data_IF_900725162327
#
_entry.id   IF_900725162327
#
_cell.length_a   1.000
_cell.length_b   1.000
_cell.length_c   1.000
_cell.angle_alpha   90.00
_cell.angle_beta   90.00
_cell.angle_gamma   90.00
#
_symmetry.space_group_name_H-M   'P 1'
#
loop_
_entity.id
_entity.type
_entity.pdbx_description
1 polymer ?
#
# COMPACT_ATOMS: atom_id res chain seq x y z
N UNK A 1 -10.35 12.06 2.26
CA UNK A 1 -10.21 10.73 1.10
C UNK A 1 -10.09 9.18 2.17
N UNK A 2 -10.66 8.34 2.30
CA UNK A 2 -10.42 7.30 3.36
C UNK A 2 -9.44 6.26 2.71
N UNK A 3 -8.46 5.86 2.73
CA UNK A 3 -8.31 4.70 2.40
C UNK A 3 -8.77 3.35 2.53
N UNK A 4 -9.36 2.45 2.09
CA UNK A 4 -9.91 1.46 2.22
C UNK A 4 -8.95 -0.05 2.00
N UNK A 5 -8.83 -0.98 2.93
CA UNK A 5 -8.56 -2.19 2.09
C UNK A 5 -9.37 -3.27 2.62
N UNK A 6 -9.73 -4.50 0.94
CA UNK A 6 -11.12 -5.20 1.00
C UNK A 6 -10.34 -6.38 0.86
N UNK A 7 -10.42 -7.42 1.96
CA UNK A 7 -9.88 -8.66 1.90
C UNK A 7 -8.35 -8.98 0.95
N UNK A 8 -7.48 -7.66 1.00
CA UNK A 8 -6.10 -7.44 0.55
C UNK A 8 -5.19 -8.90 1.27
N UNK A 9 -4.68 -9.25 0.05
CA UNK A 9 -3.97 -10.52 0.00
C UNK A 9 -2.72 -10.29 -1.12
N UNK A 10 -1.09 -10.40 -0.50
CA UNK A 10 -0.27 -10.38 -0.72
C UNK A 10 1.44 -11.10 -0.36
N UNK A 11 0.92 -12.59 -1.44
CA UNK A 11 2.35 -13.38 -1.19
C UNK A 11 1.21 -14.42 0.07
N UNK A 12 2.08 -14.73 1.41
CA UNK A 12 1.42 -15.04 2.28
C UNK A 12 0.67 -13.88 2.88
N UNK A 13 0.63 -13.00 2.97
CA UNK A 13 0.17 -11.58 3.86
C UNK A 13 -1.17 -11.26 3.63
N UNK A 14 -2.17 -12.00 4.66
CA UNK A 14 -3.49 -11.21 4.79
C UNK A 14 -4.41 -12.93 4.86
N UNK A 15 -5.75 -12.63 4.24
CA UNK A 15 -6.37 -11.42 4.07
C UNK A 15 -6.53 -10.05 5.20
N UNK A 16 -6.55 -9.12 4.58
CA UNK A 16 -6.52 -7.88 5.19
C UNK A 16 -7.64 -7.44 4.99
N UNK A 17 -8.43 -6.47 6.29
CA UNK A 17 -9.68 -6.00 6.41
C UNK A 17 -9.18 -4.56 6.74
N UNK A 18 -8.87 -3.26 6.18
CA UNK A 18 -8.90 -2.06 7.25
C UNK A 18 -9.00 -0.98 6.29
N UNK A 19 -9.65 -0.07 7.14
CA UNK A 19 -10.42 1.95 6.99
C UNK A 19 -9.06 2.62 7.35
N UNK A 20 -8.54 3.49 6.90
CA UNK A 20 -7.90 4.61 7.34
C UNK A 20 -8.83 5.76 7.24
N UNK A 21 -9.39 6.61 7.91
CA UNK A 21 -9.87 8.06 7.70
C UNK A 21 -8.92 8.90 7.27
N UNK A 22 -9.53 10.08 6.59
CA UNK A 22 -8.65 11.41 6.17
C UNK A 22 -8.07 11.73 7.42
N UNK A 23 -6.20 11.98 7.75
CA UNK A 23 -5.87 12.75 8.48
C UNK A 23 -5.49 11.51 9.64
N UNK A 24 -6.10 10.23 9.25
CA UNK A 24 -5.72 9.42 10.18
C UNK A 24 -4.08 9.01 10.16
N UNK A 25 -3.23 8.64 11.16
CA UNK A 25 -1.99 8.09 11.47
C UNK A 25 -2.26 6.79 11.69
N UNK A 26 -1.77 5.56 11.19
CA UNK A 26 -2.12 4.23 11.37
C UNK A 26 -0.57 3.91 11.85
N UNK A 27 0.04 3.20 12.55
CA UNK A 27 1.17 2.45 12.94
C UNK A 27 1.05 0.63 12.11
N UNK A 28 1.93 0.58 11.81
CA UNK A 28 1.70 -0.91 10.68
C UNK A 28 3.03 -1.64 11.62
N UNK A 29 2.90 -2.54 12.65
CA UNK A 29 4.05 -2.78 13.97
C UNK A 29 3.96 -4.35 13.16
N UNK A 30 5.10 -4.47 13.56
CA UNK A 30 5.42 -6.44 13.49
C UNK A 30 7.08 -6.91 13.30
N UNK A 31 7.29 -8.22 13.72
CA UNK A 31 8.79 -8.39 13.18
C UNK A 31 8.99 -8.19 11.77
N UNK A 32 10.74 -8.43 11.69
CA UNK A 32 10.95 -8.63 10.37
C UNK A 32 10.95 -9.77 9.38
N UNK A 33 10.70 -9.66 8.29
CA UNK A 33 10.13 -10.50 7.34
C UNK A 33 8.62 -10.75 7.51
N UNK A 34 7.72 -10.28 8.28
CA UNK A 34 6.10 -10.29 8.44
C UNK A 34 5.53 -10.15 6.89
N UNK A 35 6.19 -9.48 6.26
CA UNK A 35 5.78 -8.48 4.91
C UNK A 35 5.32 -6.92 5.25
N UNK A 36 5.25 -6.38 5.73
CA UNK A 36 4.83 -5.13 6.47
C UNK A 36 5.12 -4.07 5.10
N UNK A 37 6.81 -4.32 4.42
CA UNK A 37 6.79 -3.66 2.88
C UNK A 37 6.44 -3.80 1.81
N UNK A 38 6.11 -5.47 1.85
CA UNK A 38 5.10 -6.05 1.00
C UNK A 38 3.70 -5.68 0.93
N UNK A 39 3.10 -5.49 2.15
CA UNK A 39 1.89 -4.65 2.07
C UNK A 39 1.42 -3.51 1.77
N UNK A 40 2.53 -2.60 1.73
CA UNK A 40 2.95 -1.06 1.81
C UNK A 40 3.27 -1.22 0.20
N UNK A 41 3.79 -1.69 -0.37
CA UNK A 41 4.20 -1.71 -1.60
C UNK A 41 3.20 -2.22 -2.40
N UNK A 42 2.27 -3.26 -2.16
CA UNK A 42 0.67 -3.62 -3.24
C UNK A 42 -0.16 -2.38 -2.63
N UNK A 43 -0.17 -1.66 -1.62
CA UNK A 43 -1.05 -0.58 -1.48
C UNK A 43 -0.84 0.74 -2.88
N UNK A 44 0.38 0.72 -2.57
CA UNK A 44 0.88 1.77 -3.12
C UNK A 44 1.01 1.60 -4.87
N UNK A 45 0.38 0.40 -5.62
CA UNK A 45 0.26 -0.07 -6.74
C UNK A 45 1.94 -0.28 -7.12
N UNK A 46 3.00 -1.09 -6.89
CA UNK A 46 4.36 -1.27 -7.08
C UNK A 46 4.45 -2.52 -6.82
N UNK A 47 3.54 -3.73 -6.38
CA UNK A 47 3.71 -5.09 -6.18
C UNK A 47 2.09 -6.08 -6.54
N UNK A 48 2.01 -7.12 -7.05
CA UNK A 48 0.80 -7.29 -7.71
C UNK A 48 0.01 -8.02 -6.00
N UNK A 49 -1.35 -7.82 -6.31
CA UNK A 49 -1.61 -8.54 -5.10
C UNK A 49 -3.63 -8.91 -5.33
N UNK A 50 -4.05 -9.57 -4.79
CA UNK A 50 -5.62 -10.09 -4.76
C UNK A 50 -6.30 -8.89 -3.74
N UNK A 51 -8.08 -8.98 -3.78
CA UNK A 51 -8.86 -8.10 -3.20
C UNK A 51 -8.21 -6.73 -3.48
N UNK A 52 -9.25 -5.77 -2.74
CA UNK A 52 -9.54 -4.33 -3.43
C UNK A 52 -8.40 -3.45 -2.33
N UNK A 53 -8.04 -2.61 -3.27
CA UNK A 53 -7.55 -1.52 -2.54
C UNK A 53 -8.63 -0.01 -3.01
N UNK A 54 -8.56 1.06 -2.43
CA UNK A 54 -10.04 2.44 -2.87
C UNK A 54 -9.44 3.22 -1.73
N UNK A 55 -9.09 4.36 -2.54
CA UNK A 55 -9.36 5.78 -1.74
C UNK A 55 -10.28 6.67 -2.45
N UNK A 56 -11.10 6.86 -1.33
CA UNK A 56 -12.75 7.45 -1.35
C UNK A 56 -12.99 6.70 -2.19
N UNK A 57 -13.80 6.99 -3.81
CA UNK A 57 -14.53 6.17 -4.26
C UNK A 57 -13.34 5.77 -5.92
N UNK A 58 -12.21 6.15 -5.54
CA UNK A 58 -11.09 5.21 -6.92
C UNK A 58 -10.57 4.29 -6.34
N UNK A 59 -11.07 2.93 -6.78
CA UNK A 59 -10.17 1.81 -6.63
C UNK A 59 -9.10 1.92 -7.34
N UNK A 60 -7.99 1.20 -7.27
CA UNK A 60 -6.54 1.14 -7.80
C UNK A 60 -6.58 0.59 -9.02
N UNK A 61 -7.70 -0.65 -9.21
CA UNK A 61 -7.47 -1.61 -10.07
C UNK A 61 -8.22 -1.04 -11.49
N UNK A 62 -9.15 0.29 -11.21
CA UNK A 62 -9.88 0.39 -12.15
C UNK A 62 -9.37 2.08 -12.86
N UNK A 63 -8.05 2.35 -12.75
CA UNK A 63 -6.79 3.07 -12.86
C UNK A 63 -5.73 2.98 -14.15
N UNK A 64 -5.06 3.77 -14.52
CA UNK A 64 -3.51 3.24 -14.43
C UNK A 64 -2.43 3.53 -13.63
N UNK A 65 -1.77 2.72 -13.19
CA UNK A 65 -1.17 2.48 -11.78
C UNK A 65 -0.22 3.83 -11.50
N UNK A 66 0.18 4.63 -12.96
CA UNK A 66 0.92 6.13 -12.47
C UNK A 66 0.01 6.91 -12.21
N UNK A 67 -1.75 6.82 -12.15
CA UNK A 67 -2.55 7.83 -11.47
C UNK A 67 -2.58 7.37 -10.30
N UNK A 68 -2.77 6.03 -9.87
CA UNK A 68 -2.72 5.82 -8.67
C UNK A 68 -1.95 6.05 -7.74
N UNK A 69 -0.25 6.04 -8.27
CA UNK A 69 0.96 6.24 -7.44
C UNK A 69 1.01 8.03 -7.25
N UNK A 70 0.03 8.35 -7.91
CA UNK A 70 0.38 10.27 -7.81
C UNK A 70 -0.70 10.76 -6.37
N UNK A 71 -1.84 9.32 -6.04
CA UNK A 71 -2.37 9.81 -4.76
C UNK A 71 -2.23 9.05 -3.43
N UNK A 72 -1.69 7.90 -3.58
CA UNK A 72 -0.81 6.96 -2.72
C UNK A 72 0.76 6.71 -2.93
N UNK A 73 1.11 7.31 -2.42
CA UNK A 73 2.81 7.33 -2.73
C UNK A 73 3.67 6.70 -1.32
N UNK A 74 4.12 5.93 -1.75
CA UNK A 74 4.99 4.99 -0.80
C UNK A 74 6.38 5.64 -0.81
N UNK A 75 6.62 5.60 0.05
CA UNK A 75 7.91 6.64 0.53
C UNK A 75 8.72 5.15 0.97
N UNK A 76 9.93 4.91 0.72
CA UNK A 76 10.80 3.42 0.95
C UNK A 76 11.50 3.89 2.15
N UNK A 77 11.71 2.95 2.45
CA UNK A 77 12.77 2.99 3.91
C UNK A 77 14.35 4.15 3.85
N UNK A 78 14.51 3.40 2.33
CA UNK A 78 16.18 3.87 2.30
C UNK A 78 15.97 4.85 0.76
N UNK A 79 16.43 6.22 0.69
CA UNK A 79 16.14 7.21 -0.30
C UNK A 79 16.78 6.67 -1.65
N UNK A 80 18.05 5.85 -1.53
CA UNK A 80 18.48 5.41 -2.50
C UNK A 80 19.14 6.65 -3.48
N UNK A 81 19.26 7.71 -2.71
CA UNK A 81 19.93 8.65 -3.78
C UNK A 81 20.88 9.38 -3.98
N UNK A 82 21.97 8.69 -3.15
CA UNK A 82 23.32 8.50 -3.32
C UNK A 82 24.11 7.19 -3.37
N UNK A 83 23.61 6.26 -3.64
CA UNK A 83 24.60 5.31 -3.62
C UNK A 83 25.40 5.56 -5.40
N UNK A 84 26.83 6.25 -4.64
CA UNK A 84 28.04 6.12 -5.10
C UNK A 84 28.14 4.60 -5.56
N UNK A 85 27.91 3.46 -5.83
CA UNK A 85 28.60 2.59 -6.90
C UNK A 85 27.46 1.82 -7.39
#
# INVERSE_FOLDING_TARGET
>A
MTLALGALTVGPVGPIDLEVAPGEIVCLSGPSGAGKSRLLRAIADLDPHQGVVRLGRDEQQQMPGHRWRAQVTMMPAESQWWFDR
#
